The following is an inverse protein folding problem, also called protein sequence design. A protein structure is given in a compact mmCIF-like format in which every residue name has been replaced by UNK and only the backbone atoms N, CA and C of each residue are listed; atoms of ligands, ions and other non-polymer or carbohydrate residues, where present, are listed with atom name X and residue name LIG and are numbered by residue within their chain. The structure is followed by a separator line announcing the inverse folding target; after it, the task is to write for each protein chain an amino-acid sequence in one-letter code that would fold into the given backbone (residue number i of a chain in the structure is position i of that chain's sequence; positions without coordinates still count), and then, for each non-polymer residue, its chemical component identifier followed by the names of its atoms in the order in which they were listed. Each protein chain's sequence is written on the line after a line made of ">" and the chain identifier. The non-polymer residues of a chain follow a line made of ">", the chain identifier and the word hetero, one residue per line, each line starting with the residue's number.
data_IF_061159967866
#
_entry.id   IF_061159967866
#
_cell.length_a   1.000
_cell.length_b   1.000
_cell.length_c   1.000
_cell.angle_alpha   90.00
_cell.angle_beta   90.00
_cell.angle_gamma   90.00
#
_symmetry.space_group_name_H-M   'P 1'
#
loop_
_entity.id
_entity.type
_entity.pdbx_description
1 polymer ?
#
# COMPACT_ATOMS: atom_id res chain seq x y z
N UNK A 1 -7.46 9.70 -14.40
CA UNK A 1 -6.82 10.10 -13.43
C UNK A 1 -5.63 9.11 -13.55
N UNK A 2 -4.85 9.56 -12.00
CA UNK A 2 -3.87 8.88 -11.89
C UNK A 2 -3.40 8.78 -10.24
N UNK A 3 -2.37 7.93 -9.73
CA UNK A 3 -1.55 8.13 -9.06
C UNK A 3 -1.02 9.37 -8.72
N UNK A 4 -0.55 10.20 -7.88
CA UNK A 4 0.64 11.51 -8.17
C UNK A 4 1.73 11.16 -7.18
N UNK A 5 1.78 10.45 -6.25
CA UNK A 5 2.92 10.08 -5.24
C UNK A 5 2.26 8.48 -4.66
N UNK A 6 3.07 7.87 -4.31
CA UNK A 6 2.84 6.57 -2.78
C UNK A 6 4.00 7.27 -2.12
N UNK A 7 4.04 7.89 -0.73
CA UNK A 7 4.09 7.46 0.60
C UNK A 7 4.26 6.95 1.43
N UNK A 8 5.40 6.46 2.01
CA UNK A 8 5.66 5.52 3.25
C UNK A 8 6.61 5.83 4.64
N UNK A 9 6.34 5.59 5.55
CA UNK A 9 6.74 5.97 6.74
C UNK A 9 6.58 4.33 7.97
N UNK A 10 7.93 5.38 8.62
CA UNK A 10 7.84 3.51 9.85
C UNK A 10 6.94 4.41 11.08
N UNK A 11 5.80 3.74 11.74
CA UNK A 11 5.32 3.83 12.78
C UNK A 11 6.09 3.01 14.03
N UNK A 12 6.93 3.41 14.74
CA UNK A 12 7.05 2.50 16.40
C UNK A 12 5.95 1.81 16.84
N UNK A 13 5.48 1.13 17.39
CA UNK A 13 4.58 -0.26 18.23
C UNK A 13 5.49 -0.86 19.26
N UNK A 14 6.44 -0.40 19.71
CA UNK A 14 7.36 -0.67 20.68
C UNK A 14 6.73 -1.14 21.99
N UNK A 15 6.54 -1.99 22.87
CA UNK A 15 6.13 -2.10 24.21
C UNK A 15 6.64 -2.97 24.73
N UNK A 16 7.03 -2.99 26.64
CA UNK A 16 6.98 -4.38 27.35
C UNK A 16 6.37 -5.39 27.03
N UNK A 17 5.11 -5.27 26.51
CA UNK A 17 4.51 -6.53 26.18
C UNK A 17 4.92 -8.07 25.50
N UNK A 18 5.33 -9.12 25.92
CA UNK A 18 5.37 -10.52 25.03
C UNK A 18 4.03 -11.60 25.22
N UNK A 19 4.74 -12.40 24.27
CA UNK A 19 3.80 -13.96 23.91
C UNK A 19 4.58 -14.66 24.51
N UNK A 20 4.58 -15.90 24.22
CA UNK A 20 5.37 -17.45 23.95
C UNK A 20 5.96 -17.59 22.95
N UNK A 21 5.97 -16.49 22.20
CA UNK A 21 7.33 -16.24 21.00
C UNK A 21 8.30 -15.03 21.12
N UNK A 22 7.62 -14.30 20.86
CA UNK A 22 8.21 -12.94 21.12
C UNK A 22 7.97 -11.42 21.98
N UNK A 23 8.88 -10.77 22.08
CA UNK A 23 8.76 -9.58 22.88
C UNK A 23 8.11 -8.45 21.73
N UNK A 24 7.81 -7.33 22.09
CA UNK A 24 6.79 -6.31 21.08
C UNK A 24 8.29 -5.21 21.59
N UNK A 25 9.25 -5.29 22.28
CA UNK A 25 10.13 -4.27 22.54
C UNK A 25 10.64 -3.47 20.97
N UNK A 26 10.77 -4.00 19.92
CA UNK A 26 11.06 -3.28 18.99
C UNK A 26 10.18 -2.92 17.96
N UNK A 27 9.03 -3.66 17.78
CA UNK A 27 7.84 -3.84 17.00
C UNK A 27 7.85 -2.54 16.38
N UNK A 28 7.03 -2.44 15.09
CA UNK A 28 7.53 -1.61 14.49
C UNK A 28 6.14 -1.89 13.20
N UNK A 29 5.39 -1.15 12.32
CA UNK A 29 4.59 -0.85 11.27
C UNK A 29 5.07 0.13 9.99
N UNK A 30 4.70 -0.77 8.88
CA UNK A 30 4.37 0.54 7.41
C UNK A 30 3.62 1.45 7.99
N UNK A 31 3.31 2.77 7.47
CA UNK A 31 2.07 3.35 7.45
C UNK A 31 2.18 3.94 5.68
N UNK A 32 1.41 3.61 4.98
CA UNK A 32 1.13 3.90 3.54
C UNK A 32 0.20 5.14 2.82
N UNK A 33 0.69 6.09 1.92
CA UNK A 33 -0.73 6.81 1.41
C UNK A 33 -0.06 6.95 0.03
N UNK A 34 -1.42 6.85 -0.56
CA UNK A 34 -1.59 6.53 -2.06
C UNK A 34 -2.13 7.56 -2.23
N UNK A 35 -1.50 8.70 -3.10
CA UNK A 35 -1.86 10.28 -3.64
C UNK A 35 -2.52 10.22 -4.82
N UNK A 36 -3.67 10.38 -5.22
CA UNK A 36 -4.67 10.62 -6.20
C UNK A 36 -4.73 12.26 -6.77
N UNK A 37 -4.74 12.14 -8.07
CA UNK A 37 -5.08 13.59 -8.47
C UNK A 37 -6.57 14.19 -8.49
N UNK A 38 -7.21 12.83 -8.33
CA UNK A 38 -9.23 12.96 -8.10
C UNK A 38 -9.20 14.09 -6.60
N UNK A 39 -10.68 14.94 -7.07
CA UNK A 39 -11.39 15.83 -6.16
C UNK A 39 -12.34 15.01 -5.17
N UNK A 40 -12.65 14.83 -4.22
CA UNK A 40 -13.82 14.62 -3.50
C UNK A 40 -13.59 16.08 -2.00
N UNK A 41 -15.18 16.20 -2.43
CA UNK A 41 -15.82 17.52 -1.03
C UNK A 41 -14.20 18.82 -1.04
N UNK A 42 -13.59 19.08 -2.13
CA UNK A 42 -12.88 19.66 -2.65
C UNK A 42 -10.81 19.27 -2.04
N UNK A 43 -11.21 18.19 -1.06
CA UNK A 43 -9.80 17.22 -1.07
C UNK A 43 -9.03 16.86 -2.45
N UNK A 44 -8.16 16.22 -2.32
CA UNK A 44 -7.51 15.20 -2.84
C UNK A 44 -7.52 14.01 -2.32
N UNK A 45 -8.37 13.04 -2.43
CA UNK A 45 -8.40 11.70 -2.60
C UNK A 45 -6.68 10.67 -2.07
N UNK A 46 -6.65 10.51 -0.81
CA UNK A 46 -5.83 9.80 -0.73
C UNK A 46 -5.87 8.66 0.10
N UNK A 47 -5.74 7.66 -0.18
CA UNK A 47 -5.95 5.96 0.18
C UNK A 47 -4.60 5.96 1.48
N UNK A 48 -5.02 5.42 2.34
CA UNK A 48 -4.12 4.70 3.22
C UNK A 48 -3.97 3.27 3.58
N UNK A 49 -2.71 2.96 3.97
CA UNK A 49 -2.92 1.14 4.72
C UNK A 49 -1.41 1.54 5.67
N UNK A 50 -2.21 -0.11 6.25
CA UNK A 50 -0.85 -0.08 7.38
C UNK A 50 -0.69 -1.24 7.85
N UNK A 51 0.58 -1.88 8.46
CA UNK A 51 0.48 -3.51 8.30
C UNK A 51 0.13 -3.77 9.76
N UNK A 52 -0.49 -5.03 10.46
CA UNK A 52 -0.65 -5.22 11.53
C UNK A 52 0.91 -5.80 12.49
N UNK A 53 0.43 -6.17 13.32
CA UNK A 53 1.88 -6.58 14.18
C UNK A 53 2.25 -7.39 13.94
N UNK A 54 3.90 -7.59 14.80
CA UNK A 54 4.65 -9.12 14.48
C UNK A 54 5.37 -9.24 13.26
N UNK A 55 5.15 -8.46 12.83
CA UNK A 55 6.15 -8.64 11.49
C UNK A 55 7.20 -7.34 10.71
N UNK A 56 7.05 -6.33 11.45
CA UNK A 56 7.80 -5.02 11.45
C UNK A 56 7.04 -4.38 10.25
N UNK A 57 8.17 -3.44 9.81
CA UNK A 57 7.85 -2.50 8.84
C UNK A 57 8.80 -3.17 7.69
N UNK A 58 8.17 -2.62 6.34
CA UNK A 58 8.66 -3.07 5.27
C UNK A 58 8.74 -1.97 4.61
N UNK A 59 9.86 -0.68 5.04
CA UNK A 59 10.40 0.21 4.29
C UNK A 59 10.92 -0.01 2.93
N UNK A 60 11.93 -1.08 2.94
CA UNK A 60 12.94 -1.07 2.11
C UNK A 60 12.49 -1.62 0.95
N UNK A 61 11.26 -2.63 1.47
CA UNK A 61 10.68 -3.36 0.21
C UNK A 61 9.83 -2.33 -0.48
N UNK A 62 9.21 -1.85 -0.33
CA UNK A 62 8.26 -0.31 -0.38
C UNK A 62 9.25 0.34 -1.40
N UNK A 63 9.75 0.69 -0.95
CA UNK A 63 10.73 2.13 -1.53
C UNK A 63 11.96 1.39 -2.07
N UNK A 64 12.29 0.32 -2.44
CA UNK A 64 13.47 -0.19 -3.37
C UNK A 64 12.97 -1.27 -4.58
N UNK A 65 11.32 -1.42 -4.57
CA UNK A 65 10.70 -2.26 -5.60
C UNK A 65 9.17 -2.41 -6.11
N UNK A 66 8.23 -2.11 -4.54
CA UNK A 66 7.28 -2.14 -5.16
C UNK A 66 6.54 -0.91 -5.55
N UNK A 67 6.70 0.48 -5.00
CA UNK A 67 6.43 1.86 -5.22
C UNK A 67 7.25 2.14 -6.27
N UNK A 68 8.83 1.83 -6.68
CA UNK A 68 9.03 2.23 -8.33
C UNK A 68 8.12 1.33 -9.55
N UNK A 69 8.16 0.35 -9.14
CA UNK A 69 7.26 0.11 -10.32
C UNK A 69 5.79 0.42 -10.33
N UNK A 70 5.02 0.95 -9.58
CA UNK A 70 3.82 1.64 -9.94
C UNK A 70 3.88 3.14 -10.57
N UNK A 71 5.11 3.67 -9.77
CA UNK A 71 5.62 5.25 -9.98
C UNK A 71 5.94 5.06 -11.53
N UNK A 72 6.71 3.99 -11.91
CA UNK A 72 7.12 4.03 -13.54
C UNK A 72 6.39 3.65 -14.30
N UNK A 73 4.77 2.92 -13.99
CA UNK A 73 3.82 2.13 -14.78
C UNK A 73 3.32 3.55 -15.57
N UNK A 74 2.58 3.42 -16.69
CA UNK A 74 1.79 4.33 -17.33
C UNK A 74 0.60 4.31 -16.91
N UNK A 75 -0.14 5.66 -16.43
CA UNK A 75 -1.28 5.79 -15.35
C UNK A 75 -2.68 5.35 -15.86
N UNK A 76 -2.65 5.17 -17.09
CA UNK A 76 -3.90 4.31 -17.88
C UNK A 76 -3.87 2.83 -17.97
N UNK A 77 -2.48 2.52 -17.64
CA UNK A 77 -2.36 0.84 -17.27
C UNK A 77 -3.25 0.50 -15.47
N UNK A 78 -3.50 1.52 -14.70
CA UNK A 78 -3.21 1.26 -13.57
C UNK A 78 -5.16 1.13 -12.98
N UNK A 79 -6.18 2.46 -14.11
CA UNK A 79 -7.47 2.58 -13.91
C UNK A 79 -8.38 1.28 -14.67
N UNK A 80 -9.52 1.76 -14.34
CA UNK A 80 -10.26 0.42 -14.69
C UNK A 80 -10.37 0.64 -16.33
N UNK A 81 -11.63 0.15 -16.75
CA UNK A 81 -11.57 0.07 -18.22
C UNK A 81 -12.66 1.72 -18.65
N UNK A 82 -12.91 1.41 -17.93
CA UNK A 82 -13.66 3.42 -17.65
C UNK A 82 -13.02 4.49 -17.87
N UNK A 83 -11.70 4.17 -17.01
CA UNK A 83 -10.75 5.46 -16.95
C UNK A 83 -11.24 6.34 -15.52
N UNK A 84 -12.76 6.03 -14.92
CA UNK A 84 -13.00 6.63 -13.63
C UNK A 84 -12.65 6.50 -12.45
N UNK A 85 -11.54 4.92 -11.98
CA UNK A 85 -11.56 4.61 -10.82
C UNK A 85 -9.74 3.76 -11.42
N UNK A 86 -9.32 3.74 -9.64
CA UNK A 86 -8.09 3.07 -9.80
C UNK A 86 -8.86 1.54 -10.45
N UNK A 87 -8.00 0.45 -10.76
CA UNK A 87 -8.19 -1.22 -10.70
C UNK A 87 -7.43 -1.61 -9.77
N UNK A 88 -7.80 -2.03 -8.49
CA UNK A 88 -6.36 -2.95 -7.90
C UNK A 88 -6.07 -3.82 -8.40
N UNK A 89 -6.99 -4.89 -9.14
CA UNK A 89 -6.23 -5.97 -9.92
C UNK A 89 -4.88 -5.75 -10.50
N UNK A 90 -5.27 -4.39 -11.89
CA UNK A 90 -4.45 -3.72 -12.24
C UNK A 90 -2.64 -3.31 -11.51
N UNK A 91 -3.33 -2.93 -10.73
CA UNK A 91 -2.01 -1.88 -9.64
C UNK A 91 -1.24 -3.57 -8.81
N UNK A 92 -2.43 -4.53 -8.38
CA UNK A 92 -1.38 -5.84 -7.84
C UNK A 92 -0.56 -6.23 -8.69
N UNK A 93 -1.06 -6.66 -10.24
CA UNK A 93 0.09 -7.12 -11.26
C UNK A 93 1.31 -6.50 -11.42
N UNK A 94 1.19 -5.39 -11.32
CA UNK A 94 1.88 -3.92 -11.51
C UNK A 94 3.21 -4.59 -10.76
N UNK A 95 2.58 -4.00 -9.62
CA UNK A 95 3.83 -4.19 -8.34
C UNK A 95 4.42 -5.88 -8.08
N UNK A 96 3.56 -6.70 -8.42
CA UNK A 96 4.42 -8.28 -8.40
C UNK A 96 5.09 -8.34 -9.13
N UNK A 97 5.16 -7.70 -10.62
CA UNK A 97 5.54 -8.05 -11.99
C UNK A 97 7.41 -8.27 -11.52
N UNK A 98 7.92 -9.42 -11.77
CA UNK A 98 8.90 -10.00 -11.77
C UNK A 98 9.36 -10.19 -10.37
N UNK A 99 8.37 -10.73 -9.58
CA UNK A 99 8.66 -11.50 -8.43
C UNK A 99 8.60 -12.75 -8.72
N UNK A 100 9.66 -13.83 -8.02
CA UNK A 100 9.96 -15.00 -8.21
C UNK A 100 8.38 -15.74 -7.24
N UNK A 101 7.89 -16.89 -7.90
CA UNK A 101 6.94 -17.96 -6.92
C UNK A 101 7.91 -18.11 -5.36
N UNK A 102 6.90 -18.70 -4.53
CA UNK A 102 7.50 -18.82 -3.16
C UNK A 102 8.52 -18.06 -2.25
N UNK A 103 8.46 -17.95 -1.15
CA UNK A 103 8.96 -16.78 -0.32
C UNK A 103 8.02 -16.27 0.10
N UNK A 104 6.63 -16.45 0.71
CA UNK A 104 5.80 -15.66 0.88
C UNK A 104 6.01 -14.93 2.63
N UNK A 105 7.04 -13.98 2.46
CA UNK A 105 6.86 -13.12 3.89
C UNK A 105 6.82 -12.29 3.93
N UNK A 106 8.52 -11.26 4.26
CA UNK A 106 7.96 -9.73 4.62
C UNK A 106 7.71 -9.13 2.59
N UNK A 107 7.65 -9.73 1.81
CA UNK A 107 7.21 -8.68 0.39
C UNK A 107 5.42 -8.89 0.62
N UNK A 108 4.99 -9.91 1.31
CA UNK A 108 3.40 -9.79 1.26
C UNK A 108 2.66 -9.07 2.63
N UNK A 109 3.64 -8.73 2.65
CA UNK A 109 3.15 -7.43 4.08
C UNK A 109 3.48 -6.35 3.22
N UNK A 110 4.54 -5.66 2.38
CA UNK A 110 4.54 -4.80 1.94
C UNK A 110 3.72 -4.60 0.56
N UNK A 111 3.23 -5.74 0.21
CA UNK A 111 2.28 -5.71 -0.94
C UNK A 111 0.97 -5.44 -0.21
N UNK A 112 0.30 -5.82 0.66
CA UNK A 112 -0.49 -5.82 1.57
C UNK A 112 -1.13 -4.23 1.96
N UNK A 113 0.07 -3.98 2.62
CA UNK A 113 -0.06 -2.70 3.34
C UNK A 113 -0.25 -1.54 1.91
N UNK A 114 0.26 -1.55 0.31
CA UNK A 114 0.04 -1.08 -0.78
C UNK A 114 -1.23 -1.47 -1.20
N UNK A 115 -2.31 -2.02 -1.35
CA UNK A 115 -3.17 -2.85 -1.45
C UNK A 115 -4.26 -2.31 -0.53
N UNK A 116 -4.45 -2.08 0.83
CA UNK A 116 -4.86 -1.64 1.31
C UNK A 116 -5.11 -0.28 1.32
N UNK A 117 -4.60 0.54 1.16
CA UNK A 117 -4.47 1.98 0.55
C UNK A 117 -4.95 2.36 -0.64
N UNK A 118 -5.38 1.06 -1.81
CA UNK A 118 -5.41 1.37 -3.03
C UNK A 118 -6.78 0.94 -2.96
N UNK A 119 -7.37 -0.24 -2.17
CA UNK A 119 -9.16 -0.23 -2.02
C UNK A 119 -9.60 0.91 -0.93
N UNK A 120 -8.76 1.54 -0.16
CA UNK A 120 -9.08 2.84 0.85
C UNK A 120 -9.52 3.49 -0.49
N UNK A 121 -8.33 4.01 -1.38
CA UNK A 121 -8.69 4.99 -2.64
C UNK A 121 -9.90 4.93 -3.75
N UNK A 122 -9.69 3.50 -3.64
CA UNK A 122 -10.85 2.99 -4.78
C UNK A 122 -12.26 3.48 -4.18
N UNK A 123 -12.44 2.97 -2.63
CA UNK A 123 -13.79 3.45 -2.01
C UNK A 123 -13.95 4.75 -2.10
N UNK A 124 -13.14 5.42 -1.82
CA UNK A 124 -13.23 6.97 -1.64
C UNK A 124 -13.36 7.85 -2.43
N UNK A 125 -13.18 7.13 -3.64
CA UNK A 125 -13.30 7.64 -5.30
C UNK A 125 -14.26 7.54 -5.83
N UNK A 126 -15.15 6.08 -5.51
CA UNK A 126 -16.37 5.71 -5.82
C UNK A 126 -17.35 6.31 -4.58
N UNK A 127 -17.18 6.92 -3.52
CA UNK A 127 -18.08 7.69 -2.78
C UNK A 127 -18.64 6.24 -1.70
N UNK A 128 -18.26 5.48 -1.49
CA UNK A 128 -18.94 4.25 -0.84
C UNK A 128 -18.03 3.94 0.29
N UNK A 129 -18.60 3.27 1.64
CA UNK A 129 -17.96 2.63 2.33
C UNK A 129 -17.08 1.07 1.85
N UNK A 130 -15.71 1.27 2.06
CA UNK A 130 -15.21 -0.38 1.27
C UNK A 130 -16.28 -1.58 2.07
#
# INVERSE_FOLDING_TARGET
>A
MRITAIRQAIAPLNSAISNAYIDFSKMTASVVAVVTDVKRDGKYVTGYGFNSNGRYAQAGLLRERFIPRLMDAPPESLVNDAGDNLDPHRIWACAMTNEKPGGHGERSVAIGVLDMAVWDAVAKIEGKPL
#
